data_IF_468739352406
#
_entry.id   IF_468739352406
#
_cell.length_a   1.000
_cell.length_b   1.000
_cell.length_c   1.000
_cell.angle_alpha   90.00
_cell.angle_beta   90.00
_cell.angle_gamma   90.00
#
_symmetry.space_group_name_H-M   'P 1'
#
loop_
_entity.id
_entity.type
_entity.pdbx_description
1 polymer ?
#
# COMPACT_ATOMS: atom_id res chain seq x y z
N UNK A 1 11.07 -16.47 6.75
CA UNK A 1 10.95 -15.13 7.34
C UNK A 1 10.06 -13.53 6.73
N UNK A 2 9.35 -12.92 7.54
CA UNK A 2 8.67 -11.68 6.41
C UNK A 2 9.80 -10.95 6.32
N UNK A 3 9.51 -9.87 5.33
CA UNK A 3 10.24 -8.40 5.49
C UNK A 3 9.78 -7.95 4.14
N UNK A 4 10.20 -6.21 4.63
CA UNK A 4 9.59 -5.56 3.79
C UNK A 4 10.64 -4.16 3.37
N UNK A 5 10.75 -3.71 2.04
CA UNK A 5 11.60 -2.41 2.13
C UNK A 5 10.71 -1.38 1.50
N UNK A 6 11.09 -0.29 1.82
CA UNK A 6 10.31 0.51 1.04
C UNK A 6 11.27 2.07 1.05
N UNK A 7 10.71 2.75 -0.30
CA UNK A 7 11.24 3.42 -0.63
C UNK A 7 10.15 5.06 -1.39
N UNK A 8 10.73 6.10 -1.44
CA UNK A 8 9.96 7.35 -2.24
C UNK A 8 9.70 8.55 -0.82
N UNK A 9 9.43 9.68 -1.30
CA UNK A 9 9.80 11.09 -0.73
C UNK A 9 8.23 11.71 -0.77
N UNK A 10 8.55 12.48 0.53
CA UNK A 10 6.92 12.89 0.69
C UNK A 10 6.22 13.78 -0.42
N UNK A 11 7.17 14.73 -1.08
CA UNK A 11 6.71 15.53 -2.10
C UNK A 11 7.56 14.83 -3.31
N UNK A 12 7.46 13.23 -3.59
CA UNK A 12 8.38 12.49 -4.75
C UNK A 12 6.55 12.26 -5.43
N UNK A 13 7.25 11.26 -6.24
CA UNK A 13 5.77 10.81 -7.40
C UNK A 13 5.36 9.89 -6.83
N UNK A 14 5.71 8.87 -6.27
CA UNK A 14 5.06 8.22 -5.27
C UNK A 14 6.02 6.92 -4.14
N UNK A 15 5.18 7.00 -3.43
CA UNK A 15 5.70 5.59 -2.70
C UNK A 15 6.04 4.51 -2.78
N UNK A 16 6.82 3.22 -2.69
CA UNK A 16 6.91 2.23 -2.94
C UNK A 16 7.30 0.99 -1.99
N UNK A 17 6.58 0.35 -1.44
CA UNK A 17 6.63 -0.71 -0.60
C UNK A 17 7.23 -2.39 -1.29
N UNK A 18 7.96 -3.12 -1.00
CA UNK A 18 8.03 -4.90 -1.22
C UNK A 18 8.06 -5.62 -0.38
N UNK A 19 7.05 -6.16 -0.32
CA UNK A 19 7.18 -7.39 0.89
C UNK A 19 7.42 -8.34 0.27
N UNK A 20 8.48 -9.77 0.99
CA UNK A 20 9.10 -10.44 0.68
C UNK A 20 8.43 -11.77 2.00
N UNK A 21 8.92 -13.57 1.44
CA UNK A 21 8.09 -14.12 2.18
C UNK A 21 7.14 -14.48 2.29
N UNK A 22 6.03 -13.86 1.82
CA UNK A 22 4.89 -14.11 1.82
C UNK A 22 4.08 -15.43 1.47
N UNK A 23 3.58 -16.42 1.68
CA UNK A 23 3.16 -17.91 1.08
C UNK A 23 2.48 -17.56 -0.07
N UNK A 24 2.29 -18.33 -0.98
CA UNK A 24 1.74 -18.12 -1.99
C UNK A 24 -0.20 -18.92 -1.75
N UNK A 25 -0.91 -18.32 -2.36
CA UNK A 25 -2.53 -18.71 -1.96
C UNK A 25 -3.28 -18.07 -0.89
N UNK A 26 -2.56 -16.80 -0.66
CA UNK A 26 -3.20 -15.73 0.48
C UNK A 26 -3.96 -14.72 -0.41
N UNK A 27 -5.35 -14.45 0.00
CA UNK A 27 -6.06 -13.71 -0.77
C UNK A 27 -5.74 -12.13 -0.47
N UNK A 28 -5.47 -11.69 -1.42
CA UNK A 28 -4.64 -10.21 -1.12
C UNK A 28 -5.45 -9.36 -2.21
N UNK A 29 -6.10 -8.35 -2.00
CA UNK A 29 -6.74 -7.16 -2.62
C UNK A 29 -6.42 -5.43 -1.85
N UNK A 30 -5.81 -4.98 -2.84
CA UNK A 30 -5.46 -3.40 -2.27
C UNK A 30 -6.62 -2.78 -1.66
N UNK A 31 -7.86 -2.57 -2.38
CA UNK A 31 -9.15 -2.20 -2.15
C UNK A 31 -9.77 -2.67 -0.60
N UNK A 32 -9.54 -3.51 -0.71
CA UNK A 32 -10.26 -4.14 0.51
C UNK A 32 -9.29 -4.65 1.39
N UNK A 33 -7.92 -4.76 1.54
CA UNK A 33 -6.99 -5.53 2.52
C UNK A 33 -6.12 -4.38 2.69
N UNK A 34 -6.01 -3.02 1.95
CA UNK A 34 -5.09 -2.17 2.30
C UNK A 34 -5.23 -0.64 2.40
N UNK A 35 -6.58 -0.51 1.13
CA UNK A 35 -7.20 1.34 1.49
C UNK A 35 -7.75 1.45 2.47
N UNK A 36 -8.54 0.31 3.56
CA UNK A 36 -9.11 0.71 4.67
C UNK A 36 -8.26 1.31 6.13
N UNK A 37 -6.83 1.23 5.90
CA UNK A 37 -5.74 1.23 6.68
C UNK A 37 -4.96 2.76 6.23
N UNK A 38 -4.73 3.03 4.91
CA UNK A 38 -4.87 4.13 4.16
C UNK A 38 -5.41 5.17 4.98
N UNK A 39 -6.49 5.06 4.79
CA UNK A 39 -7.71 5.60 4.97
C UNK A 39 -7.82 6.25 6.38
N UNK A 40 -7.58 5.10 7.40
CA UNK A 40 -7.99 5.29 9.05
C UNK A 40 -6.54 6.15 9.58
N UNK A 41 -5.40 6.11 8.59
CA UNK A 41 -4.34 7.13 8.93
C UNK A 41 -4.69 8.81 8.87
N UNK A 42 -5.40 8.68 7.69
CA UNK A 42 -5.75 10.33 7.04
C UNK A 42 -6.87 10.75 8.41
N UNK A 43 -7.66 10.05 9.14
CA UNK A 43 -8.13 10.73 10.06
C UNK A 43 -8.10 10.82 11.44
N UNK A 44 -8.79 11.40 12.24
CA UNK A 44 -8.34 11.50 13.79
C UNK A 44 -8.13 13.12 14.36
N UNK A 45 -8.49 12.95 15.29
CA UNK A 45 -8.39 14.48 15.88
C UNK A 45 -7.23 15.08 16.20
N UNK A 46 -6.64 16.30 15.65
CA UNK A 46 -5.13 16.86 15.30
C UNK A 46 -5.18 16.57 14.19
N UNK A 47 -5.29 16.35 13.04
CA UNK A 47 -4.92 15.65 11.92
C UNK A 47 -5.30 17.22 10.81
N UNK A 48 -4.38 17.43 9.91
CA UNK A 48 -4.81 18.76 8.88
C UNK A 48 -5.54 18.67 8.26
N UNK A 49 -6.45 20.28 7.71
CA UNK A 49 -6.96 20.40 6.37
C UNK A 49 -7.00 19.37 5.53
N UNK A 50 -5.45 19.26 5.33
CA UNK A 50 -4.70 18.47 4.09
C UNK A 50 -5.31 17.24 4.23
N UNK A 51 -4.88 16.81 5.23
CA UNK A 51 -4.73 14.74 5.70
C UNK A 51 -6.16 14.58 5.22
N UNK A 52 -7.39 15.01 5.42
CA UNK A 52 -8.66 15.01 5.64
C UNK A 52 -9.29 14.80 4.32
N UNK A 53 -8.66 15.84 3.26
CA UNK A 53 -8.94 15.22 1.75
C UNK A 53 -8.16 14.83 0.81
N UNK A 54 -6.81 13.70 1.57
CA UNK A 54 -6.38 12.59 0.77
C UNK A 54 -6.97 11.56 0.90
N UNK A 55 -6.80 10.81 -0.47
CA UNK A 55 -7.61 9.92 -1.15
C UNK A 55 -6.32 8.60 -1.99
N UNK A 56 -5.53 8.78 -1.00
CA UNK A 56 -4.46 7.49 -1.46
C UNK A 56 -5.07 6.36 -1.75
N UNK A 57 -4.79 5.57 -2.40
CA UNK A 57 -4.95 4.44 -2.96
C UNK A 57 -3.56 3.54 -2.87
N UNK A 58 -3.35 2.60 -2.81
CA UNK A 58 -2.20 1.66 -2.56
C UNK A 58 -2.67 0.53 -4.11
N UNK A 59 -1.92 0.69 -4.78
CA UNK A 59 -1.88 -0.41 -6.03
C UNK A 59 -0.61 -1.54 -5.91
N UNK A 60 -1.29 -2.94 -6.38
CA UNK A 60 -0.66 -3.90 -6.39
C UNK A 60 -0.24 -4.45 -7.65
N UNK A 61 1.47 -3.88 -7.97
CA UNK A 61 2.14 -3.76 -9.04
C UNK A 61 2.92 -5.36 -9.87
N UNK A 62 3.21 -6.31 -8.42
CA UNK A 62 3.97 -7.55 -8.56
C UNK A 62 3.32 -8.16 -7.17
N UNK A 63 3.45 -9.33 -7.48
CA UNK A 63 3.40 -10.41 -6.66
C UNK A 63 1.89 -11.38 -6.41
N UNK A 64 0.72 -10.50 -6.94
CA UNK A 64 -0.55 -10.70 -7.41
C UNK A 64 -1.14 -11.14 -8.27
N UNK A 65 -1.62 -12.37 -8.40
CA UNK A 65 -2.70 -12.83 -9.75
C UNK A 65 -3.65 -13.41 -9.41
N UNK A 66 -5.23 -13.33 -10.23
CA UNK A 66 -6.62 -13.43 -9.45
C UNK A 66 -6.89 -13.61 -8.27
N UNK A 67 -6.33 -12.34 -7.26
CA UNK A 67 -6.35 -11.57 -6.39
C UNK A 67 -5.56 -13.16 -5.18
N UNK A 68 -4.56 -13.55 -5.45
CA UNK A 68 -4.07 -14.41 -4.63
C UNK A 68 -2.38 -14.54 -4.61
N UNK A 69 -2.16 -14.15 -3.63
CA UNK A 69 -0.45 -14.15 -3.66
C UNK A 69 0.49 -15.29 -4.34
N UNK A 70 1.37 -15.10 -5.00
CA UNK A 70 2.39 -16.08 -5.61
C UNK A 70 3.66 -16.15 -4.97
N UNK A 71 3.03 -16.30 -4.13
CA UNK A 71 4.56 -16.40 -3.22
C UNK A 71 6.50 -15.76 -3.87
N UNK A 72 6.41 -15.12 -4.65
CA UNK A 72 7.17 -14.27 -5.01
C UNK A 72 7.04 -12.67 -4.41
N UNK A 73 7.95 -11.61 -4.54
CA UNK A 73 7.95 -10.21 -3.49
C UNK A 73 6.67 -9.66 -4.14
N UNK A 74 5.73 -9.41 -3.17
CA UNK A 74 4.15 -8.58 -3.48
C UNK A 74 5.30 -6.95 -3.37
N UNK A 75 4.82 -6.19 -4.75
CA UNK A 75 5.10 -4.87 -4.56
C UNK A 75 3.80 -4.08 -4.90
N UNK A 76 3.87 -2.98 -4.05
CA UNK A 76 2.76 -1.59 -3.83
C UNK A 76 3.30 -0.32 -4.13
N UNK A 77 2.31 0.66 -4.75
CA UNK A 77 3.03 1.55 -4.85
C UNK A 77 1.69 2.45 -4.39
N UNK A 78 1.77 3.79 -3.63
CA UNK A 78 0.76 4.70 -3.66
C UNK A 78 1.36 6.16 -4.14
N UNK A 79 0.45 6.31 -5.30
CA UNK A 79 0.64 7.70 -6.12
C UNK A 79 0.75 8.98 -5.45
N UNK A 80 1.60 9.56 -5.02
CA UNK A 80 1.19 10.85 -4.45
C UNK A 80 0.57 12.32 -5.39
N UNK A 81 -0.63 12.12 -4.87
CA UNK A 81 -1.08 13.36 -5.11
C UNK A 81 -1.59 14.59 -5.54
N UNK A 82 -0.21 15.69 -4.81
CA UNK A 82 0.36 16.59 -4.44
C UNK A 82 0.46 17.56 -5.94
#
# INVERSE_FOLDING_TARGET
MLRFLTAGESHGSQLTVIVEGLPAGLRLDARRDIDPHLRRRQGGYGRGRRQQIEQDRAEITAGVRGGLTLGSPVALVIVNRD
#
